data_IF_678710796875
#
_entry.id   IF_678710796875
#
_cell.length_a   1.000
_cell.length_b   1.000
_cell.length_c   1.000
_cell.angle_alpha   90.00
_cell.angle_beta   90.00
_cell.angle_gamma   90.00
#
_symmetry.space_group_name_H-M   'P 1'
#
loop_
_entity.id
_entity.type
_entity.pdbx_description
1 polymer ?
#
# COMPACT_ATOMS: atom_id res chain seq x y z
N UNK A 1 15.14 1.59 -6.12
CA UNK A 1 14.44 0.24 -5.54
C UNK A 1 13.30 0.73 -4.35
N UNK A 2 11.90 0.65 -4.48
CA UNK A 2 10.83 1.17 -3.50
C UNK A 2 11.05 0.01 -2.56
N UNK A 3 11.51 0.16 -1.45
CA UNK A 3 11.55 -1.08 -0.14
C UNK A 3 9.61 -1.12 0.14
N UNK A 4 9.14 -2.25 -0.08
CA UNK A 4 7.64 -2.07 0.63
C UNK A 4 8.10 -3.53 1.38
N UNK A 5 7.72 -3.25 2.94
CA UNK A 5 7.84 -4.13 3.84
C UNK A 5 9.56 -4.34 4.37
N UNK A 6 9.59 -4.39 5.77
CA UNK A 6 10.77 -4.76 6.80
C UNK A 6 11.86 -3.67 6.40
N UNK A 7 12.79 -2.88 7.80
CA UNK A 7 13.95 -2.08 7.87
C UNK A 7 15.13 -3.11 8.07
N UNK A 8 16.01 -2.87 6.92
CA UNK A 8 17.42 -3.09 7.25
C UNK A 8 18.40 -2.32 6.08
N UNK A 9 18.58 -1.23 6.86
CA UNK A 9 19.54 -0.23 6.10
C UNK A 9 19.89 0.81 6.35
N UNK A 10 21.03 1.29 6.66
CA UNK A 10 21.30 2.76 6.95
C UNK A 10 20.98 4.20 6.14
N UNK A 11 19.61 4.61 6.50
CA UNK A 11 19.40 5.40 5.56
C UNK A 11 18.40 6.43 6.43
N UNK A 12 18.22 8.15 6.13
CA UNK A 12 17.19 8.41 6.81
C UNK A 12 16.13 8.66 6.43
N UNK A 13 15.64 7.53 6.79
CA UNK A 13 14.08 6.86 6.59
C UNK A 13 12.92 8.11 7.13
N UNK A 14 12.01 8.94 6.21
CA UNK A 14 10.99 9.27 6.87
C UNK A 14 9.29 8.80 6.94
N UNK A 15 9.17 8.74 8.36
CA UNK A 15 7.95 8.08 8.81
C UNK A 15 6.46 9.11 8.30
N UNK A 16 5.97 8.75 7.98
CA UNK A 16 4.95 9.53 7.08
C UNK A 16 3.47 9.04 7.37
N UNK A 17 3.37 7.78 7.37
CA UNK A 17 1.97 7.59 7.60
C UNK A 17 1.45 6.38 8.28
N UNK A 18 0.80 6.21 9.99
CA UNK A 18 0.56 4.86 10.02
C UNK A 18 -0.90 5.13 10.37
N UNK A 19 -1.28 3.87 9.95
CA UNK A 19 -3.19 3.19 10.29
C UNK A 19 -3.19 2.68 11.56
N UNK A 20 -3.64 3.24 12.78
CA UNK A 20 -3.52 3.11 13.99
C UNK A 20 -4.27 1.24 14.02
N UNK A 21 -3.73 0.30 15.33
CA UNK A 21 -4.45 -0.86 15.38
C UNK A 21 -5.58 -0.74 16.18
N UNK A 22 -6.66 -1.20 15.35
CA UNK A 22 -7.73 -1.17 16.26
C UNK A 22 -7.89 -2.96 16.93
N UNK A 23 -7.37 -2.62 18.31
CA UNK A 23 -7.51 -4.14 19.49
C UNK A 23 -6.21 -4.64 18.82
N UNK A 24 -6.39 -6.17 18.50
CA UNK A 24 -5.00 -6.95 17.96
C UNK A 24 -5.01 -6.96 16.73
N UNK A 25 -5.94 -6.22 15.71
CA UNK A 25 -5.29 -6.12 14.70
C UNK A 25 -3.81 -5.34 14.06
N UNK A 26 -3.28 -5.62 13.22
CA UNK A 26 -1.96 -5.00 13.02
C UNK A 26 -2.15 -3.79 12.19
N UNK A 27 -1.27 -2.73 12.24
CA UNK A 27 -1.71 -1.67 11.09
C UNK A 27 -0.66 -1.33 9.87
N UNK A 28 -0.96 -0.22 9.46
CA UNK A 28 -0.11 -0.15 7.92
C UNK A 28 0.90 0.75 8.06
N UNK A 29 1.93 0.46 7.95
CA UNK A 29 2.86 1.07 8.27
C UNK A 29 3.93 1.41 6.39
N UNK A 30 3.74 2.66 6.02
CA UNK A 30 4.39 3.00 4.48
C UNK A 30 5.80 3.70 5.12
N UNK A 31 7.12 3.27 4.60
CA UNK A 31 8.08 4.12 4.47
C UNK A 31 8.65 4.21 3.59
N UNK A 32 9.21 5.84 3.16
CA UNK A 32 10.53 6.02 1.59
C UNK A 32 11.99 6.06 2.18
N UNK A 33 12.18 6.51 1.57
CA UNK A 33 13.17 7.51 1.70
C UNK A 33 13.58 8.66 0.73
N UNK A 34 13.75 9.72 1.99
CA UNK A 34 12.98 11.51 1.37
C UNK A 34 14.35 11.95 0.56
N UNK A 35 15.18 11.15 0.16
CA UNK A 35 16.34 11.47 -0.89
C UNK A 35 15.68 11.34 -2.15
N UNK A 36 14.95 10.29 -2.13
CA UNK A 36 14.65 9.35 -3.90
C UNK A 36 13.08 9.78 -3.77
N UNK A 37 12.52 9.91 -2.82
CA UNK A 37 11.02 9.94 -2.96
C UNK A 37 10.27 11.61 -2.08
N UNK A 38 9.42 12.51 -2.72
CA UNK A 38 8.48 13.33 -2.46
C UNK A 38 6.91 12.66 -2.23
N UNK A 39 6.11 13.19 -0.89
CA UNK A 39 5.00 12.67 -0.63
C UNK A 39 4.29 13.63 -0.68
N UNK A 40 3.43 14.16 -1.22
CA UNK A 40 2.29 15.52 -1.06
C UNK A 40 1.19 15.10 -0.56
N UNK A 41 0.90 13.82 -0.68
CA UNK A 41 -0.36 13.17 -0.16
C UNK A 41 -0.04 12.20 0.61
N UNK A 42 -1.43 11.80 1.53
CA UNK A 42 -1.42 9.98 1.79
C UNK A 42 -2.71 10.20 3.07
N UNK A 43 -3.61 9.41 2.63
CA UNK A 43 -4.92 9.27 3.30
C UNK A 43 -5.37 7.59 3.85
N UNK A 44 -5.52 7.51 5.12
CA UNK A 44 -5.48 6.28 5.67
C UNK A 44 -7.34 5.96 5.04
N UNK A 45 -7.46 5.18 4.74
CA UNK A 45 -8.95 4.19 4.63
C UNK A 45 -9.05 3.09 5.42
N UNK A 46 -10.02 2.21 5.45
CA UNK A 46 -10.15 0.88 6.04
C UNK A 46 -9.58 0.11 5.08
N UNK A 47 -8.55 -0.71 5.66
CA UNK A 47 -7.48 -1.92 5.23
C UNK A 47 -6.99 -1.16 4.41
N UNK A 48 -6.47 0.10 3.88
CA UNK A 48 -5.62 0.83 2.76
C UNK A 48 -5.06 2.10 3.38
N UNK A 49 -3.78 2.20 3.18
CA UNK A 49 -2.94 3.07 3.43
C UNK A 49 -3.21 3.72 1.64
N UNK A 50 -3.13 4.92 0.91
CA UNK A 50 -2.72 5.55 -0.06
C UNK A 50 -2.27 6.59 0.30
N UNK A 51 -1.19 6.00 -0.77
CA UNK A 51 0.09 7.57 -0.91
C UNK A 51 -0.16 7.78 -2.24
N UNK A 52 0.07 9.22 -2.26
CA UNK A 52 0.57 10.08 -3.67
C UNK A 52 2.15 10.72 -3.30
N UNK A 53 3.17 10.01 -4.45
CA UNK A 53 4.45 10.25 -4.52
C UNK A 53 5.14 10.34 -5.69
N UNK A 54 6.10 11.16 -5.69
CA UNK A 54 6.90 11.69 -6.54
C UNK A 54 8.56 10.96 -6.56
N UNK A 55 9.04 10.60 -7.56
CA UNK A 55 10.57 10.29 -8.00
C UNK A 55 11.26 11.77 -7.60
N UNK A 56 11.96 11.92 -7.30
CA UNK A 56 12.88 13.04 -7.04
C UNK A 56 13.68 13.25 -8.43
N UNK A 57 14.42 12.53 -8.92
CA UNK A 57 15.26 12.27 -9.80
C UNK A 57 14.31 12.16 -11.43
N UNK A 58 13.15 11.90 -11.28
CA UNK A 58 12.65 12.01 -12.46
C UNK A 58 11.60 12.89 -12.71
N UNK A 59 10.98 13.29 -11.56
CA UNK A 59 9.54 13.88 -11.54
C UNK A 59 8.37 13.20 -11.51
N UNK A 60 8.43 12.25 -11.69
CA UNK A 60 7.09 11.34 -12.34
C UNK A 60 6.08 10.56 -11.19
N UNK A 61 5.39 11.25 -11.43
CA UNK A 61 4.34 11.03 -9.97
C UNK A 61 3.95 9.51 -10.26
N UNK A 62 3.60 8.98 -8.74
CA UNK A 62 3.16 7.34 -8.54
C UNK A 62 2.37 7.68 -7.60
N UNK A 63 1.39 6.83 -7.60
CA UNK A 63 0.16 6.23 -6.45
C UNK A 63 0.73 4.31 -5.97
N UNK A 64 0.67 4.77 -4.57
CA UNK A 64 0.65 3.34 -3.68
C UNK A 64 -0.53 3.48 -3.03
N UNK A 65 -0.90 1.88 -3.09
CA UNK A 65 -2.03 1.43 -2.06
C UNK A 65 -1.54 0.58 -1.34
N UNK A 66 -1.08 0.42 -0.15
CA UNK A 66 -0.62 -0.40 0.92
C UNK A 66 -1.88 -0.72 1.63
N UNK A 67 -2.10 -2.13 1.57
CA UNK A 67 -3.15 -2.71 1.47
C UNK A 67 -2.98 -4.07 2.45
N UNK A 68 -4.12 -4.22 3.32
CA UNK A 68 -3.84 -5.43 4.23
C UNK A 68 -5.67 -5.67 4.60
N UNK A 69 -5.61 -6.91 3.49
CA UNK A 69 -7.11 -6.87 2.87
C UNK A 69 -7.42 -8.05 4.12
N UNK A 70 -9.13 -7.88 4.28
CA UNK A 70 -9.58 -8.53 5.52
C UNK A 70 -9.83 -10.00 5.18
N UNK A 71 -10.01 -11.19 6.18
CA UNK A 71 -10.39 -12.30 5.94
C UNK A 71 -11.60 -12.32 5.85
N UNK A 72 -12.85 -11.63 6.13
CA UNK A 72 -13.79 -11.94 5.51
C UNK A 72 -13.64 -11.41 4.27
N UNK A 73 -14.57 -12.51 3.49
CA UNK A 73 -15.27 -12.17 1.81
C UNK A 73 -16.10 -11.12 1.48
N UNK A 74 -16.49 -10.96 2.45
CA UNK A 74 -17.66 -9.39 2.26
C UNK A 74 -16.98 -8.29 2.30
N UNK A 75 -15.85 -7.87 4.00
CA UNK A 75 -15.08 -7.21 3.63
C UNK A 75 -14.54 -6.71 2.54
N UNK A 76 -13.50 -7.68 2.60
CA UNK A 76 -12.38 -7.91 1.03
C UNK A 76 -13.41 -7.61 0.21
N UNK A 77 -14.75 -8.19 -0.98
CA UNK A 77 -15.15 -7.44 -1.99
C UNK A 77 -15.32 -5.96 -2.00
N UNK A 78 -15.75 -5.05 -0.60
CA UNK A 78 -15.95 -4.01 -0.55
C UNK A 78 -15.07 -3.13 -0.75
N UNK A 79 -13.89 -3.65 -0.11
CA UNK A 79 -12.41 -3.73 -0.31
C UNK A 79 -12.23 -2.92 -1.72
N UNK A 80 -11.83 -4.18 -2.08
CA UNK A 80 -11.66 -4.33 -3.89
C UNK A 80 -12.49 -3.25 -4.70
N UNK A 81 -13.89 -3.42 -4.48
CA UNK A 81 -15.01 -2.25 -5.54
C UNK A 81 -14.17 -1.23 -4.84
N UNK A 82 -14.26 -0.90 -4.04
CA UNK A 82 -13.96 0.37 -3.44
C UNK A 82 -12.43 0.97 -3.74
N UNK A 83 -11.91 0.32 -4.06
CA UNK A 83 -10.00 0.48 -4.53
C UNK A 83 -9.85 0.38 -6.22
N UNK A 84 -10.76 -0.80 -6.74
CA UNK A 84 -10.79 -0.57 -7.81
C UNK A 84 -11.42 0.83 -8.44
N UNK A 85 -12.44 1.23 -7.78
CA UNK A 85 -13.43 2.69 -8.24
C UNK A 85 -12.54 3.49 -8.00
N UNK A 86 -11.46 3.85 -7.24
CA UNK A 86 -10.29 4.89 -7.26
C UNK A 86 -9.26 4.86 -8.35
N UNK A 87 -8.99 3.52 -8.27
CA UNK A 87 -7.79 3.37 -9.78
C UNK A 87 -8.02 3.65 -10.84
N UNK A 88 -9.44 3.16 -11.48
CA UNK A 88 -10.21 3.87 -12.51
C UNK A 88 -10.44 5.66 -12.58
N UNK A 89 -10.52 5.87 -11.33
CA UNK A 89 -10.33 7.61 -11.27
C UNK A 89 -9.27 8.37 -11.76
N UNK A 90 -8.41 7.85 -11.69
CA UNK A 90 -6.58 7.96 -11.83
C UNK A 90 -5.97 7.85 -13.32
N UNK A 91 -6.93 7.39 -14.01
CA UNK A 91 -6.65 7.38 -15.62
C UNK A 91 -5.21 7.29 -16.47
N UNK A 92 -5.20 6.01 -15.98
CA UNK A 92 -3.46 5.14 -16.61
C UNK A 92 -2.63 5.78 -16.09
N UNK A 93 -2.71 6.58 -15.12
CA UNK A 93 -1.13 6.61 -13.69
C UNK A 93 -0.94 5.54 -13.43
N UNK A 94 0.47 5.68 -12.86
CA UNK A 94 1.43 4.69 -12.15
C UNK A 94 0.50 4.23 -10.83
N UNK A 95 -0.02 3.37 -10.59
CA UNK A 95 -0.60 2.89 -9.58
C UNK A 95 0.16 1.32 -9.37
N UNK A 96 0.88 0.93 -7.72
CA UNK A 96 1.43 0.22 -7.20
C UNK A 96 0.15 0.00 -6.23
N UNK A 97 -0.14 -1.29 -6.25
CA UNK A 97 -0.81 -2.55 -4.84
C UNK A 97 0.07 -3.05 -4.52
N UNK A 98 0.55 -3.03 -3.15
CA UNK A 98 1.25 -3.80 -2.44
C UNK A 98 0.75 -4.35 -1.28
N UNK A 99 1.61 -4.96 -0.30
CA UNK A 99 1.30 -5.65 0.95
C UNK A 99 0.84 -6.84 0.61
N UNK A 100 -0.17 -7.37 1.61
CA UNK A 100 -1.23 -7.96 1.96
C UNK A 100 -2.54 -8.61 1.66
N UNK A 101 -2.66 -9.32 0.22
CA UNK A 101 -3.91 -9.16 0.19
C UNK A 101 -4.67 -10.27 0.91
N UNK A 102 -4.32 -11.05 1.40
CA UNK A 102 -5.28 -12.19 2.26
C UNK A 102 -5.88 -13.12 0.90
N UNK A 103 -4.87 -12.95 -0.42
CA UNK A 103 -5.82 -13.56 -1.44
C UNK A 103 -4.88 -15.19 -2.04
N UNK A 104 -5.48 -16.13 -2.48
CA UNK A 104 -4.55 -16.99 -3.27
C UNK A 104 -5.18 -17.08 -4.77
N UNK A 105 -4.29 -16.49 -5.66
CA UNK A 105 -4.46 -16.41 -7.19
C UNK A 105 -4.64 -17.16 -7.75
N UNK A 106 -4.07 -18.57 -7.78
CA UNK A 106 -3.72 -19.94 -8.17
C UNK A 106 -3.45 -20.48 -7.09
N UNK A 107 -4.56 -22.30 -7.41
CA UNK A 107 -4.40 -23.12 -6.54
C UNK A 107 -3.02 -23.64 -6.13
N UNK A 108 -2.13 -23.19 -7.00
CA UNK A 108 -0.99 -23.86 -7.07
C UNK A 108 -0.26 -23.02 -5.59
N UNK A 109 -0.39 -22.17 -5.34
CA UNK A 109 0.41 -20.93 -4.20
C UNK A 109 0.34 -21.87 -2.85
N UNK A 110 -1.01 -22.85 -2.69
CA UNK A 110 -1.17 -23.12 -1.31
C UNK A 110 -0.38 -24.12 -1.40
N UNK A 111 0.56 -24.17 -0.17
CA UNK A 111 1.66 -24.86 -0.18
C UNK A 111 0.92 -26.34 0.62
N UNK A 112 -0.14 -26.54 1.18
CA UNK A 112 -1.07 -27.67 1.57
C UNK A 112 -2.54 -27.43 1.31
N UNK A 113 -3.20 -28.70 1.11
CA UNK A 113 -4.39 -29.19 1.41
C UNK A 113 -5.07 -28.25 2.51
#
# INVERSE_FOLDING_TARGET
>A
MIFFGCLCGETRLTLTHTAPSVGALGGLLTIWDSAEVEVWSSVSLEHVLWCHGRFIKSGEKFFVANVYAPCDHGAKQRLWDSLSAQIQSLDRRRVCVCEDFNAVKIAAERRSP
#
